data_IF_319312327624
#
_entry.id   IF_319312327624
#
_cell.length_a   1.000
_cell.length_b   1.000
_cell.length_c   1.000
_cell.angle_alpha   90.00
_cell.angle_beta   90.00
_cell.angle_gamma   90.00
#
_symmetry.space_group_name_H-M   'P 1'
#
loop_
_entity.id
_entity.type
_entity.pdbx_description
1 polymer ?
#
# COMPACT_ATOMS: atom_id res chain seq x y z
N UNK A 1 -56.38 -62.97 -15.29
CA UNK A 1 -55.63 -61.65 -16.53
C UNK A 1 -55.04 -60.43 -15.30
N UNK A 2 -55.24 -60.60 -13.94
CA UNK A 2 -55.05 -59.18 -12.97
C UNK A 2 -53.12 -59.50 -12.69
N UNK A 3 -53.56 -60.41 -12.46
CA UNK A 3 -51.29 -61.21 -11.96
C UNK A 3 -50.49 -60.59 -12.65
N UNK A 4 -50.93 -60.72 -13.68
CA UNK A 4 -49.67 -60.56 -15.03
C UNK A 4 -49.14 -59.03 -15.33
N UNK A 5 -50.53 -58.21 -14.56
CA UNK A 5 -50.18 -56.35 -14.78
C UNK A 5 -49.64 -56.24 -13.63
N UNK A 6 -49.71 -56.74 -12.65
CA UNK A 6 -49.34 -56.07 -11.27
C UNK A 6 -47.69 -56.40 -11.12
N UNK A 7 -47.08 -57.49 -11.53
CA UNK A 7 -46.09 -57.91 -11.82
C UNK A 7 -44.95 -57.02 -12.74
N UNK A 8 -45.28 -56.65 -13.82
CA UNK A 8 -44.88 -56.03 -14.75
C UNK A 8 -44.88 -54.16 -14.43
N UNK A 9 -45.95 -53.88 -13.66
CA UNK A 9 -45.19 -52.59 -12.93
C UNK A 9 -44.81 -52.73 -11.92
N UNK A 10 -44.27 -53.16 -11.31
CA UNK A 10 -43.26 -53.23 -10.05
C UNK A 10 -41.85 -53.74 -10.60
N UNK A 11 -41.49 -54.13 -11.72
CA UNK A 11 -40.39 -54.30 -12.09
C UNK A 11 -40.03 -53.50 -12.89
N UNK A 12 -41.05 -52.62 -13.40
CA UNK A 12 -40.61 -50.92 -14.42
C UNK A 12 -40.80 -49.92 -13.42
N UNK A 13 -41.16 -50.05 -12.09
CA UNK A 13 -40.33 -49.30 -10.93
C UNK A 13 -39.13 -49.47 -10.73
N UNK A 14 -38.58 -50.47 -10.41
CA UNK A 14 -37.40 -51.14 -9.66
C UNK A 14 -36.27 -50.29 -10.85
N UNK A 15 -36.92 -50.74 -11.92
CA UNK A 15 -35.59 -50.37 -13.11
C UNK A 15 -35.97 -49.13 -12.87
N UNK A 16 -36.98 -47.96 -12.67
CA UNK A 16 -37.09 -46.65 -12.86
C UNK A 16 -36.29 -46.23 -11.35
N UNK A 17 -36.08 -46.73 -10.07
CA UNK A 17 -35.30 -46.80 -9.37
C UNK A 17 -34.06 -46.50 -9.34
N UNK A 18 -33.76 -47.66 -9.85
CA UNK A 18 -32.01 -48.37 -10.28
C UNK A 18 -31.37 -46.48 -10.81
N UNK A 19 -31.95 -46.61 -12.13
CA UNK A 19 -31.93 -45.81 -13.20
C UNK A 19 -31.30 -44.24 -12.36
N UNK A 20 -32.38 -43.66 -11.59
CA UNK A 20 -32.55 -42.57 -10.53
C UNK A 20 -31.05 -42.26 -9.87
N UNK A 21 -30.95 -44.05 -9.03
CA UNK A 21 -29.52 -44.08 -8.10
C UNK A 21 -28.60 -43.78 -9.11
N UNK A 22 -28.28 -44.79 -10.43
CA UNK A 22 -27.27 -44.71 -10.75
C UNK A 22 -27.08 -43.17 -11.27
N UNK A 23 -28.02 -42.53 -12.31
CA UNK A 23 -27.89 -40.56 -12.15
C UNK A 23 -27.61 -39.99 -11.28
N UNK A 24 -27.76 -40.42 -9.77
CA UNK A 24 -27.61 -39.37 -8.61
C UNK A 24 -25.94 -39.91 -8.21
N UNK A 25 -25.66 -41.22 -8.37
CA UNK A 25 -23.92 -40.97 -8.02
C UNK A 25 -23.24 -40.73 -9.46
N UNK A 26 -23.52 -40.82 -10.82
CA UNK A 26 -22.77 -39.47 -11.39
C UNK A 26 -22.73 -38.82 -11.38
N UNK A 27 -24.14 -38.02 -11.06
CA UNK A 27 -23.97 -36.51 -10.93
C UNK A 27 -23.25 -36.21 -9.37
N UNK A 28 -23.04 -36.84 -8.54
CA UNK A 28 -22.10 -36.72 -7.34
C UNK A 28 -20.93 -36.80 -7.38
N UNK A 29 -20.32 -38.28 -8.76
CA UNK A 29 -19.28 -37.55 -8.96
C UNK A 29 -18.52 -36.70 -9.72
N UNK A 30 -20.10 -36.21 -10.69
CA UNK A 30 -19.57 -34.65 -11.23
C UNK A 30 -18.97 -33.69 -10.49
N UNK A 31 -19.87 -33.49 -9.83
CA UNK A 31 -20.09 -32.19 -8.44
C UNK A 31 -18.15 -32.32 -7.54
N UNK A 32 -18.15 -33.84 -7.46
CA UNK A 32 -16.92 -33.93 -6.70
C UNK A 32 -15.71 -33.39 -7.12
N UNK A 33 -15.53 -33.82 -8.49
CA UNK A 33 -15.09 -33.73 -9.49
C UNK A 33 -14.30 -31.96 -9.91
N UNK A 34 -15.82 -31.48 -10.01
CA UNK A 34 -15.62 -29.94 -10.27
C UNK A 34 -15.45 -29.26 -8.96
N UNK A 35 -15.71 -29.51 -7.82
CA UNK A 35 -15.62 -28.81 -6.15
C UNK A 35 -13.80 -29.22 -6.15
N UNK A 36 -13.01 -30.43 -6.99
CA UNK A 36 -11.89 -30.56 -6.42
C UNK A 36 -11.14 -29.81 -7.23
N UNK A 37 -11.54 -29.58 -8.39
CA UNK A 37 -10.70 -28.71 -9.76
C UNK A 37 -10.83 -27.62 -9.12
N UNK A 38 -12.19 -26.82 -8.92
CA UNK A 38 -12.00 -25.57 -8.44
C UNK A 38 -11.14 -25.29 -7.14
N UNK A 39 -11.16 -26.15 -6.22
CA UNK A 39 -10.13 -25.87 -4.87
C UNK A 39 -8.94 -26.50 -5.44
N UNK A 40 -8.33 -26.76 -6.13
CA UNK A 40 -7.10 -26.94 -6.60
C UNK A 40 -6.40 -25.79 -7.62
N UNK A 41 -7.33 -25.20 -8.16
CA UNK A 41 -7.62 -23.84 -8.84
C UNK A 41 -7.39 -22.79 -8.28
N UNK A 42 -8.06 -22.75 -6.73
CA UNK A 42 -8.17 -21.90 -5.61
C UNK A 42 -6.50 -21.54 -5.03
N UNK A 43 -6.19 -22.47 -4.78
CA UNK A 43 -4.80 -23.29 -4.05
C UNK A 43 -3.50 -22.57 -4.96
N UNK A 44 -3.61 -22.77 -6.30
CA UNK A 44 -2.32 -22.86 -7.07
C UNK A 44 -2.23 -21.17 -7.22
N UNK A 45 -4.07 -20.94 -7.68
CA UNK A 45 -3.59 -18.74 -7.53
C UNK A 45 -3.09 -18.60 -5.83
N UNK A 46 -3.70 -19.02 -4.85
CA UNK A 46 -2.62 -18.51 -3.93
C UNK A 46 -1.67 -18.94 -3.52
N UNK A 47 -1.01 -20.03 -4.05
CA UNK A 47 0.65 -20.31 -4.01
C UNK A 47 0.75 -18.73 -4.95
N UNK A 48 0.59 -18.95 -6.46
CA UNK A 48 1.19 -18.33 -7.29
C UNK A 48 1.25 -16.25 -6.66
N UNK A 49 0.07 -16.01 -6.24
CA UNK A 49 -0.26 -14.86 -5.29
C UNK A 49 0.48 -14.37 -4.28
N UNK A 50 0.71 -15.65 -3.71
CA UNK A 50 1.99 -15.81 -2.15
C UNK A 50 3.52 -15.40 -2.81
N UNK A 51 3.97 -16.34 -3.70
CA UNK A 51 4.78 -16.41 -4.61
C UNK A 51 5.39 -14.69 -4.89
N UNK A 52 4.53 -14.22 -5.67
CA UNK A 52 4.38 -12.51 -6.46
C UNK A 52 4.53 -12.05 -5.13
N UNK A 53 3.91 -12.09 -3.90
CA UNK A 53 4.08 -10.77 -3.13
C UNK A 53 5.56 -11.55 -2.67
N UNK A 54 6.15 -12.24 -2.19
CA UNK A 54 7.00 -12.50 -1.67
C UNK A 54 8.16 -11.77 -2.71
N UNK A 55 8.33 -11.85 -3.82
CA UNK A 55 9.36 -11.44 -4.75
C UNK A 55 9.02 -9.52 -4.69
N UNK A 56 7.71 -9.43 -4.52
CA UNK A 56 7.62 -8.03 -4.26
C UNK A 56 8.14 -7.37 -3.22
N UNK A 57 8.25 -8.40 -2.15
CA UNK A 57 9.00 -7.84 -0.65
C UNK A 57 10.19 -7.59 -0.98
N UNK A 58 11.02 -9.11 -1.66
CA UNK A 58 12.38 -8.61 -1.85
C UNK A 58 12.71 -7.53 -2.64
N UNK A 59 12.09 -6.90 -3.99
CA UNK A 59 12.28 -6.17 -4.69
C UNK A 59 11.79 -4.36 -3.73
N UNK A 60 10.97 -4.02 -2.59
CA UNK A 60 10.76 -3.26 -1.52
C UNK A 60 11.42 -3.13 -0.96
N UNK A 61 12.70 -4.31 -0.65
CA UNK A 61 13.65 -3.79 0.43
C UNK A 61 14.28 -2.79 0.71
N UNK A 62 14.28 -2.12 1.32
CA UNK A 62 15.54 -0.83 2.03
C UNK A 62 17.36 -1.40 1.26
N UNK A 63 17.50 -0.16 0.45
CA UNK A 63 19.12 -0.94 0.30
C UNK A 63 19.80 -0.53 1.19
N UNK A 64 20.77 -0.91 1.90
CA UNK A 64 21.62 -1.22 2.89
C UNK A 64 22.33 0.32 3.30
N UNK A 65 22.55 1.04 2.08
CA UNK A 65 23.45 2.04 2.15
C UNK A 65 22.64 3.27 2.74
N UNK A 66 20.93 2.92 3.06
CA UNK A 66 20.72 4.15 3.78
C UNK A 66 21.00 4.26 5.06
N UNK A 67 21.03 3.22 5.78
CA UNK A 67 21.80 3.01 7.07
C UNK A 67 22.65 4.06 7.71
N UNK A 68 23.63 4.51 6.39
CA UNK A 68 24.99 5.18 6.62
C UNK A 68 24.73 6.42 6.66
N UNK A 69 24.75 7.59 6.04
CA UNK A 69 24.79 8.87 6.01
C UNK A 69 23.65 9.56 6.02
N UNK A 70 23.04 10.24 6.86
CA UNK A 70 21.80 11.15 7.03
C UNK A 70 22.09 12.10 8.36
N UNK A 71 20.97 12.92 8.41
CA UNK A 71 21.50 14.10 9.54
C UNK A 71 21.04 13.89 10.42
N UNK A 72 21.89 13.92 11.92
CA UNK A 72 21.13 13.88 13.06
C UNK A 72 20.01 13.97 13.57
N UNK A 73 19.57 15.14 12.81
CA UNK A 73 17.79 15.53 13.27
C UNK A 73 17.35 15.78 11.46
N UNK A 74 16.78 15.18 11.06
CA UNK A 74 16.43 15.19 9.62
C UNK A 74 15.23 17.06 9.47
N UNK A 75 14.16 16.81 10.85
CA UNK A 75 13.30 17.96 10.76
C UNK A 75 13.56 18.60 12.37
N UNK A 76 13.74 20.00 11.86
CA UNK A 76 13.74 21.20 13.04
C UNK A 76 12.64 22.13 12.75
N UNK A 77 11.45 21.93 13.63
CA UNK A 77 10.98 23.19 13.34
C UNK A 77 10.87 23.76 14.88
N UNK A 78 11.13 25.14 14.66
CA UNK A 78 11.13 26.49 15.98
C UNK A 78 10.24 27.09 16.12
N UNK A 79 9.46 27.80 16.83
CA UNK A 79 8.77 28.52 17.58
C UNK A 79 7.49 28.60 16.31
N UNK A 80 7.78 27.68 14.93
CA UNK A 80 6.68 27.89 13.92
C UNK A 80 5.20 28.30 13.95
N UNK A 81 4.36 29.36 13.53
CA UNK A 81 3.11 29.85 13.70
C UNK A 81 2.28 29.65 12.37
N UNK A 82 0.87 29.53 11.95
CA UNK A 82 0.65 30.21 11.26
C UNK A 82 -0.84 29.84 11.67
N UNK A 83 -1.70 30.87 10.87
CA UNK A 83 -3.19 31.05 10.99
C UNK A 83 -3.70 29.45 11.08
N UNK A 84 -3.66 28.84 10.13
CA UNK A 84 -4.52 27.44 10.33
C UNK A 84 -4.17 26.64 11.39
N UNK A 85 -3.39 26.99 11.53
CA UNK A 85 -3.11 26.50 13.55
C UNK A 85 -3.70 26.75 14.27
N UNK A 86 -4.74 27.45 14.32
CA UNK A 86 -5.49 28.46 15.76
C UNK A 86 -4.64 29.00 16.74
N UNK A 87 -3.42 29.40 15.99
CA UNK A 87 -2.53 30.29 17.10
C UNK A 87 -1.27 29.19 18.17
N UNK A 88 -1.58 28.25 17.67
CA UNK A 88 -0.57 27.30 18.50
C UNK A 88 0.71 27.38 17.79
N UNK A 89 1.49 27.70 18.56
CA UNK A 89 2.92 27.47 18.29
C UNK A 89 3.59 25.82 17.83
N UNK A 90 4.12 25.69 16.67
CA UNK A 90 4.72 24.18 16.75
C UNK A 90 6.15 23.97 16.64
N UNK A 91 6.38 23.71 17.65
CA UNK A 91 8.37 23.28 18.22
C UNK A 91 8.00 21.70 18.07
N UNK A 92 9.00 21.07 17.08
CA UNK A 92 9.22 19.60 16.63
C UNK A 92 10.59 19.86 15.88
N UNK A 93 11.18 18.66 16.91
CA UNK A 93 12.25 18.43 16.33
C UNK A 93 12.59 16.68 16.46
N UNK A 94 12.68 16.15 15.38
CA UNK A 94 12.78 14.30 14.92
C UNK A 94 14.54 14.38 14.39
N UNK A 95 14.97 13.26 15.93
CA UNK A 95 15.90 12.42 15.81
C UNK A 95 15.77 11.53 13.92
N UNK A 96 17.28 10.65 13.67
CA UNK A 96 17.71 10.24 12.61
C UNK A 96 16.90 8.43 13.57
N UNK A 97 15.94 8.54 12.50
CA UNK A 97 15.22 7.02 12.71
C UNK A 97 13.96 7.22 13.50
N UNK A 98 13.45 8.45 13.99
CA UNK A 98 12.14 8.68 14.77
C UNK A 98 10.71 8.73 13.67
N UNK A 99 10.03 7.94 14.34
CA UNK A 99 8.83 7.45 13.83
C UNK A 99 7.71 8.12 14.56
N UNK A 100 7.15 9.31 13.77
CA UNK A 100 6.09 10.17 14.49
C UNK A 100 4.86 10.11 13.97
N UNK A 101 4.00 10.00 14.56
CA UNK A 101 2.25 10.16 14.65
C UNK A 101 1.70 11.97 14.47
N UNK A 102 1.96 12.39 13.60
CA UNK A 102 1.04 13.64 13.34
C UNK A 102 -0.23 13.97 13.83
N UNK A 103 -0.63 13.92 15.06
CA UNK A 103 -1.94 13.62 15.59
C UNK A 103 -2.84 14.55 15.67
N UNK A 104 -3.56 14.88 15.53
CA UNK A 104 -5.09 16.23 15.83
C UNK A 104 -6.19 16.37 15.46
N UNK A 105 -7.15 16.41 15.77
CA UNK A 105 -8.57 16.66 15.32
C UNK A 105 -8.96 17.32 13.82
N UNK A 106 -9.77 16.69 13.03
CA UNK A 106 -9.94 17.13 11.43
C UNK A 106 -9.72 18.98 11.53
N UNK A 107 -9.12 19.30 10.37
CA UNK A 107 -9.16 21.13 10.97
C UNK A 107 -7.73 21.90 11.21
N UNK A 108 -7.55 20.59 12.06
CA UNK A 108 -6.63 21.23 13.88
C UNK A 108 -5.36 21.76 12.60
N UNK A 109 -5.00 21.23 11.07
CA UNK A 109 -4.06 22.36 10.25
C UNK A 109 -2.95 21.06 10.32
N UNK A 110 -3.11 19.83 10.22
CA UNK A 110 -2.24 18.98 10.01
C UNK A 110 -1.36 19.31 8.76
N UNK A 111 -1.98 19.19 7.29
CA UNK A 111 -2.03 19.45 6.32
C UNK A 111 -1.33 20.24 6.09
N UNK A 112 -1.15 21.47 6.44
CA UNK A 112 -1.01 22.30 6.59
C UNK A 112 0.25 22.48 6.91
N UNK A 113 0.53 22.00 8.26
CA UNK A 113 2.17 21.53 8.54
C UNK A 113 2.99 21.13 7.62
N UNK A 114 1.93 19.74 6.66
CA UNK A 114 3.10 19.02 5.60
C UNK A 114 3.49 20.08 4.51
N UNK A 115 2.11 20.87 4.08
CA UNK A 115 2.54 21.73 3.05
C UNK A 115 3.41 22.87 3.31
N UNK A 116 3.90 23.36 4.31
CA UNK A 116 5.16 23.94 4.98
C UNK A 116 6.45 23.18 4.85
N UNK A 117 6.45 22.16 5.14
CA UNK A 117 7.26 20.70 5.03
C UNK A 117 7.61 20.85 3.66
N UNK A 118 6.59 20.60 2.30
CA UNK A 118 7.13 20.43 1.19
C UNK A 118 7.20 21.70 0.63
N UNK A 119 7.42 23.13 1.07
CA UNK A 119 8.13 24.22 0.73
C UNK A 119 6.59 24.77 -0.12
N UNK A 120 5.86 24.45 0.11
CA UNK A 120 4.11 25.30 -0.35
C UNK A 120 3.39 26.11 0.22
N UNK A 121 3.88 26.44 1.58
CA UNK A 121 3.16 27.10 2.45
C UNK A 121 4.28 28.07 3.20
N UNK A 122 4.42 29.01 3.56
CA UNK A 122 5.33 29.92 4.41
C UNK A 122 4.89 30.05 6.07
N UNK A 123 5.83 29.67 6.72
CA UNK A 123 5.56 29.66 8.51
C UNK A 123 5.44 31.59 8.51
N UNK A 124 4.33 31.69 9.09
CA UNK A 124 3.92 33.03 9.54
C UNK A 124 5.06 33.32 10.71
N UNK A 125 5.20 33.11 11.56
CA UNK A 125 6.81 33.32 12.55
C UNK A 125 7.17 31.84 12.70
N UNK A 126 8.41 32.00 13.24
CA UNK A 126 9.33 30.90 13.71
C UNK A 126 9.99 30.65 12.13
N UNK A 127 10.54 29.45 12.32
CA UNK A 127 11.16 28.74 11.59
C UNK A 127 11.37 27.07 11.26
N UNK A 128 11.43 26.36 9.71
CA UNK A 128 12.26 24.81 9.62
C UNK A 128 13.11 24.95 9.14
N UNK A 129 13.51 23.75 9.64
CA UNK A 129 14.61 23.12 8.72
C UNK A 129 14.39 21.53 8.37
N UNK A 130 14.49 21.32 6.80
CA UNK A 130 15.28 19.89 6.40
C UNK A 130 16.43 19.77 6.79
N UNK A 131 16.69 18.77 7.32
CA UNK A 131 18.04 18.34 6.69
C UNK A 131 18.52 16.61 6.15
N UNK A 132 18.75 17.20 4.80
CA UNK A 132 18.51 15.89 3.52
C UNK A 132 17.82 15.80 2.82
N UNK A 133 17.60 14.64 2.51
CA UNK A 133 16.23 14.38 1.37
C UNK A 133 14.22 13.91 2.05
N UNK A 134 14.10 14.58 1.71
CA UNK A 134 12.32 14.71 2.06
C UNK A 134 11.95 14.11 0.60
N UNK A 135 11.04 12.99 0.82
CA UNK A 135 9.82 12.44 -0.06
C UNK A 135 8.83 12.31 0.91
N UNK A 136 7.41 12.66 -0.42
CA UNK A 136 6.32 12.76 0.40
C UNK A 136 5.55 11.77 -0.01
N UNK A 137 4.68 10.66 0.50
CA UNK A 137 3.64 9.92 -0.36
C UNK A 137 2.61 10.66 0.11
N UNK A 138 1.66 11.03 -0.32
CA UNK A 138 0.14 11.40 0.06
C UNK A 138 -0.87 10.36 -0.47
N UNK A 139 -1.94 10.40 -0.21
CA UNK A 139 -3.20 9.83 -0.09
C UNK A 139 -2.96 9.65 -2.35
N UNK A 140 -2.95 10.84 -2.44
CA UNK A 140 -3.24 10.95 -4.32
C UNK A 140 -2.15 9.97 -4.91
N UNK A 141 -1.19 9.59 -4.27
CA UNK A 141 0.02 9.54 -5.05
C UNK A 141 1.04 10.90 -5.81
N UNK A 142 0.98 11.63 -5.25
CA UNK A 142 1.38 13.07 -6.54
C UNK A 142 2.68 13.14 -6.48
N UNK A 143 3.27 11.79 -6.42
CA UNK A 143 4.75 11.75 -6.30
C UNK A 143 4.62 11.10 -8.06
N UNK A 144 3.72 10.65 -8.46
CA UNK A 144 3.81 9.77 -9.61
C UNK A 144 3.22 10.66 -10.80
N UNK A 145 3.45 11.56 -11.89
CA UNK A 145 3.12 11.91 -12.98
C UNK A 145 2.41 11.15 -13.58
N UNK A 146 0.76 11.33 -13.85
CA UNK A 146 -0.06 9.97 -14.63
C UNK A 146 0.35 10.54 -15.98
N UNK A 147 0.74 11.08 -16.80
CA UNK A 147 0.78 11.02 -17.85
C UNK A 147 2.47 10.93 -18.73
N UNK A 148 3.11 10.37 -17.46
CA UNK A 148 4.26 9.56 -17.86
C UNK A 148 4.03 7.94 -17.55
N UNK A 149 5.25 7.67 -17.95
CA UNK A 149 5.27 6.12 -17.85
C UNK A 149 6.15 5.42 -16.57
N UNK A 150 5.90 4.07 -16.15
CA UNK A 150 6.23 3.99 -15.01
C UNK A 150 7.93 4.03 -15.01
N UNK A 151 8.20 3.95 -15.81
CA UNK A 151 9.92 3.58 -16.57
C UNK A 151 10.46 4.71 -16.37
N UNK A 152 9.63 6.03 -16.97
CA UNK A 152 10.23 7.54 -17.00
C UNK A 152 9.74 8.35 -15.58
N UNK A 153 8.63 7.60 -14.75
CA UNK A 153 8.79 8.25 -13.76
C UNK A 153 9.60 7.64 -12.61
N UNK A 154 10.08 6.59 -12.59
CA UNK A 154 11.55 6.11 -11.98
C UNK A 154 12.90 6.36 -12.87
N UNK A 155 13.45 7.02 -13.49
CA UNK A 155 13.96 7.02 -14.03
C UNK A 155 14.01 8.86 -13.80
N UNK A 156 12.70 9.36 -13.42
CA UNK A 156 13.04 10.86 -12.96
C UNK A 156 13.10 10.88 -11.77
N UNK A 157 12.80 9.81 -10.87
CA UNK A 157 13.16 9.99 -9.59
C UNK A 157 14.94 9.98 -8.64
N UNK A 158 15.38 8.89 -9.54
CA UNK A 158 16.34 7.98 -9.67
C UNK A 158 17.31 7.84 -10.97
N UNK A 159 17.96 9.60 -10.95
CA UNK A 159 18.93 9.70 -12.25
C UNK A 159 19.63 8.54 -12.80
N UNK A 160 20.62 8.17 -11.71
CA UNK A 160 21.79 7.65 -11.28
C UNK A 160 21.17 6.20 -11.72
N UNK A 161 19.86 5.52 -12.04
CA UNK A 161 19.74 4.37 -12.42
C UNK A 161 19.87 3.79 -13.72
N UNK A 162 20.52 2.75 -14.05
CA UNK A 162 20.35 2.56 -15.25
C UNK A 162 18.74 1.97 -15.82
N UNK A 163 18.64 2.08 -17.19
CA UNK A 163 17.13 1.76 -17.66
C UNK A 163 16.51 0.17 -17.38
N UNK A 164 18.08 -0.63 -17.58
CA UNK A 164 18.22 -2.24 -17.30
C UNK A 164 17.65 -2.50 -15.97
N UNK A 165 18.14 -1.75 -14.99
CA UNK A 165 17.99 -1.68 -13.65
C UNK A 165 16.90 -1.05 -13.33
N UNK A 166 15.99 -0.41 -13.96
CA UNK A 166 14.94 0.23 -13.35
C UNK A 166 13.93 -0.51 -14.09
N UNK A 167 14.08 -1.56 -15.33
CA UNK A 167 13.28 -2.21 -15.91
C UNK A 167 12.74 -3.41 -15.43
N UNK A 168 14.21 -4.16 -14.74
CA UNK A 168 13.72 -5.07 -13.40
C UNK A 168 13.63 -4.77 -12.55
N UNK A 169 13.61 -3.84 -11.76
CA UNK A 169 12.60 -3.14 -10.48
C UNK A 169 11.30 -3.08 -10.57
N UNK A 170 11.04 -2.70 -11.69
CA UNK A 170 9.28 -2.46 -12.46
C UNK A 170 8.60 -4.10 -12.62
N UNK A 171 9.60 -4.81 -13.03
CA UNK A 171 9.38 -6.49 -13.58
C UNK A 171 9.05 -6.91 -12.01
N UNK A 172 9.84 -6.79 -10.95
CA UNK A 172 9.38 -6.91 -9.66
C UNK A 172 7.65 -6.90 -9.07
N UNK A 173 7.63 -5.43 -9.36
CA UNK A 173 6.38 -5.02 -8.83
C UNK A 173 5.32 -5.13 -10.20
N UNK A 174 5.56 -6.39 -10.89
CA UNK A 174 4.50 -7.07 -12.22
C UNK A 174 4.19 -5.41 -13.39
N UNK A 175 5.04 -4.88 -13.13
CA UNK A 175 4.77 -3.42 -14.49
C UNK A 175 6.21 -3.57 -15.48
N UNK A 176 5.89 -4.78 -16.29
CA UNK A 176 6.89 -5.54 -17.06
C UNK A 176 6.11 -5.08 -18.65
N UNK A 177 7.03 -5.35 -19.90
CA UNK A 177 6.62 -5.15 -21.12
C UNK A 177 6.23 -3.92 -21.41
N UNK A 178 4.93 -3.49 -22.13
CA UNK A 178 4.03 -2.75 -22.60
C UNK A 178 3.49 -1.47 -21.36
N UNK A 179 3.39 -2.45 -20.02
CA UNK A 179 3.18 -1.89 -18.54
C UNK A 179 3.86 -0.72 -18.05
N UNK A 180 5.09 -1.14 -18.19
CA UNK A 180 6.55 -0.07 -17.99
C UNK A 180 6.44 1.04 -18.88
N UNK A 181 5.73 1.09 -20.18
CA UNK A 181 5.79 2.50 -21.25
C UNK A 181 5.07 3.27 -21.15
N UNK A 182 3.51 2.05 -20.73
CA UNK A 182 2.51 3.19 -21.06
C UNK A 182 2.33 4.38 -20.19
N UNK A 183 1.28 5.20 -19.90
CA UNK A 183 1.05 6.34 -19.50
C UNK A 183 0.50 5.74 -17.51
N UNK A 184 0.66 6.50 -16.50
CA UNK A 184 0.34 5.92 -16.00
C UNK A 184 -0.96 6.22 -15.03
N UNK A 185 -1.94 6.72 -15.97
CA UNK A 185 -3.63 6.95 -15.28
C UNK A 185 -4.05 5.65 -15.86
N UNK A 186 -3.66 4.50 -16.60
CA UNK A 186 -4.28 3.33 -16.61
C UNK A 186 -3.82 2.09 -15.39
N UNK A 187 -3.04 2.92 -14.55
CA UNK A 187 -2.65 1.80 -13.48
C UNK A 187 -3.70 1.51 -12.34
N UNK A 188 -4.03 0.52 -12.03
CA UNK A 188 -5.28 0.06 -10.65
C UNK A 188 -4.39 1.19 -9.64
N UNK A 189 -5.40 1.05 -8.28
CA UNK A 189 -4.50 1.63 -7.02
C UNK A 189 -3.47 0.96 -6.50
N UNK A 190 -3.49 -0.30 -6.70
CA UNK A 190 -2.10 -1.11 -6.20
C UNK A 190 -1.45 -1.30 -6.66
N UNK A 191 -1.38 -0.95 -8.35
CA UNK A 191 -0.09 -0.68 -8.58
C UNK A 191 0.57 0.88 -8.76
N UNK A 192 -0.40 1.90 -8.32
CA UNK A 192 0.49 2.82 -8.73
C UNK A 192 0.84 3.06 -7.07
N UNK A 193 0.20 2.58 -5.65
CA UNK A 193 0.75 2.35 -4.74
C UNK A 193 2.21 1.59 -4.89
N UNK A 194 2.23 0.50 -5.77
CA UNK A 194 3.56 -0.18 -5.68
C UNK A 194 4.58 0.82 -6.64
N UNK A 195 4.30 1.53 -7.58
CA UNK A 195 5.01 1.94 -8.03
C UNK A 195 5.37 3.45 -7.37
N UNK A 196 4.51 4.18 -6.30
CA UNK A 196 5.03 4.84 -5.62
C UNK A 196 5.95 4.86 -4.24
N UNK A 197 5.88 3.40 -3.88
CA UNK A 197 6.66 2.80 -3.33
C UNK A 197 8.40 2.63 -3.76
N UNK A 198 8.43 2.27 -5.18
CA UNK A 198 9.38 1.92 -5.47
C UNK A 198 10.73 3.38 -5.82
N UNK A 199 9.24 3.87 -6.30
CA UNK A 199 10.10 5.60 -6.53
C UNK A 199 10.68 6.30 -4.76
N UNK A 200 9.95 5.73 -3.52
CA UNK A 200 10.17 6.34 -2.47
C UNK A 200 11.43 5.63 -1.97
N UNK A 201 11.73 4.41 -2.45
CA UNK A 201 12.61 3.48 -2.01
C UNK A 201 14.13 3.62 -3.06
N UNK A 202 13.94 4.27 -4.48
CA UNK A 202 14.42 4.81 -5.13
C UNK A 202 15.78 6.10 -4.73
N UNK A 203 14.73 6.81 -3.80
CA UNK A 203 15.03 8.21 -3.71
C UNK A 203 16.04 7.92 -2.24
N UNK A 204 15.86 6.99 -1.32
CA UNK A 204 16.29 6.69 0.08
C UNK A 204 16.23 8.23 0.55
N UNK A 205 14.77 8.69 0.71
CA UNK A 205 15.08 9.77 1.79
C UNK A 205 15.65 9.71 3.38
N UNK A 206 16.29 10.52 3.83
CA UNK A 206 16.30 11.09 5.46
C UNK A 206 15.00 11.23 6.14
N UNK A 207 14.13 11.91 5.05
CA UNK A 207 12.62 12.26 6.46
C UNK A 207 11.52 11.88 5.30
N UNK A 208 10.82 10.72 5.64
CA UNK A 208 9.15 10.42 4.71
C UNK A 208 7.92 11.26 5.60
N UNK A 209 7.52 11.89 4.58
CA UNK A 209 5.99 12.42 4.89
C UNK A 209 4.98 11.51 4.57
N UNK A 210 4.41 11.26 5.71
CA UNK A 210 3.29 10.08 5.21
C UNK A 210 1.82 10.77 5.30
N UNK A 211 1.39 11.41 4.38
CA UNK A 211 -0.28 12.16 4.35
C UNK A 211 -1.52 11.04 4.06
N UNK A 212 -1.99 10.43 5.13
CA UNK A 212 -3.09 8.84 5.16
C UNK A 212 -3.11 8.22 4.17
N UNK A 213 -1.99 7.75 4.19
CA UNK A 213 -1.46 7.12 2.75
C UNK A 213 -1.96 5.46 2.24
N UNK A 214 -2.91 4.97 3.93
CA UNK A 214 -3.22 3.71 4.22
C UNK A 214 -4.89 4.02 3.57
N UNK A 215 -5.51 5.76 3.39
CA UNK A 215 -6.57 5.73 3.22
C UNK A 215 -7.32 5.01 1.46
N UNK A 216 -8.31 4.52 1.26
CA UNK A 216 -8.56 4.31 0.54
C UNK A 216 -7.99 2.20 -0.27
N UNK A 217 -6.58 2.15 0.30
CA UNK A 217 -6.50 0.55 0.05
C UNK A 217 -6.95 -0.17 0.42
N UNK A 218 -7.08 -1.25 -0.36
CA UNK A 218 -7.33 -2.57 0.01
C UNK A 218 -6.39 -3.19 0.66
N UNK A 219 -6.83 -4.46 1.52
CA UNK A 219 -5.97 -5.04 2.28
C UNK A 219 -4.87 -5.73 2.29
N UNK A 220 -4.49 -6.18 1.37
CA UNK A 220 -3.17 -6.47 0.35
C UNK A 220 -2.15 -5.25 0.24
N UNK A 221 -2.71 -3.93 -0.32
CA UNK A 221 -1.91 -2.97 -0.96
C UNK A 221 -1.66 -2.46 0.78
N UNK A 222 -2.61 -2.49 1.87
CA UNK A 222 -2.52 -2.07 2.71
C UNK A 222 -1.18 -2.69 3.91
N UNK A 223 -1.24 -4.49 3.59
CA UNK A 223 -0.37 -5.09 4.57
C UNK A 223 1.44 -4.31 3.58
N UNK A 224 0.85 -4.79 2.34
CA UNK A 224 2.70 -4.30 1.71
C UNK A 224 3.11 -2.98 2.01
N UNK A 225 2.38 -1.49 2.23
CA UNK A 225 2.41 -0.38 2.38
C UNK A 225 3.17 -0.62 4.40
N UNK A 226 2.00 -1.17 5.22
CA UNK A 226 2.32 -1.15 6.46
C UNK A 226 4.12 -2.43 6.56
N UNK A 227 4.42 -3.33 5.57
CA UNK A 227 5.57 -3.98 5.82
C UNK A 227 6.65 -2.95 5.43
N UNK A 228 6.51 -2.29 4.31
CA UNK A 228 7.73 -1.41 3.57
C UNK A 228 8.33 -0.07 4.54
N UNK A 229 7.24 0.19 5.24
CA UNK A 229 7.78 1.42 6.44
C UNK A 229 7.75 0.76 7.21
N UNK A 230 7.63 -0.16 7.42
CA UNK A 230 7.96 -0.87 9.20
C UNK A 230 9.35 -1.07 9.04
N UNK A 231 10.36 -1.49 8.15
CA UNK A 231 11.33 -2.14 7.28
C UNK A 231 12.27 -0.25 7.33
N UNK A 232 11.50 0.54 7.35
CA UNK A 232 12.23 1.70 7.09
C UNK A 232 12.93 2.22 7.80
N UNK A 233 14.57 2.76 7.44
CA UNK A 233 15.38 3.09 8.64
C UNK A 233 15.91 4.44 8.70
N UNK A 234 14.92 5.23 8.30
CA UNK A 234 14.84 6.75 7.56
C UNK A 234 13.73 7.37 9.06
N UNK A 235 13.96 8.37 8.66
CA UNK A 235 12.74 9.34 9.86
C UNK A 235 11.36 9.38 9.35
N UNK A 236 10.62 9.51 9.71
CA UNK A 236 8.87 9.57 9.32
C UNK A 236 7.89 10.41 9.82
N UNK A 237 7.46 11.05 9.33
CA UNK A 237 6.53 11.70 10.19
C UNK A 237 5.22 11.17 9.33
N UNK A 238 4.36 10.55 10.04
CA UNK A 238 2.89 10.24 9.55
C UNK A 238 1.75 11.19 10.34
N UNK A 239 0.44 11.02 9.43
CA UNK A 239 -0.86 11.44 9.52
C UNK A 239 -1.42 10.06 9.17
N UNK A 240 -1.63 9.96 9.97
CA UNK A 240 -3.30 8.53 9.61
C UNK A 240 -4.13 8.28 11.00
N UNK A 241 -5.27 7.99 10.34
CA UNK A 241 -6.31 7.62 11.41
C UNK A 241 -6.61 6.16 11.81
N UNK A 242 -6.02 5.01 11.25
CA UNK A 242 -6.01 3.78 11.75
C UNK A 242 -4.73 3.74 12.72
N UNK A 243 -5.53 3.05 13.92
CA UNK A 243 -4.48 2.29 14.60
C UNK A 243 -3.62 1.55 14.40
N UNK A 244 -4.15 0.49 13.97
CA UNK A 244 -3.73 -0.68 13.68
C UNK A 244 -2.76 -0.66 12.43
N UNK A 245 -2.83 0.24 11.00
CA UNK A 245 -1.34 0.59 10.79
C UNK A 245 -0.59 1.64 11.36
N UNK A 246 -0.66 2.35 12.37
CA UNK A 246 -0.16 4.00 13.02
C UNK A 246 0.89 2.76 13.81
N UNK A 247 0.31 0.88 14.52
CA UNK A 247 1.43 0.49 14.89
C UNK A 247 2.00 -0.73 14.17
N UNK A 248 1.24 -0.76 13.24
CA UNK A 248 2.00 -1.70 12.38
C UNK A 248 2.88 -0.97 11.57
N UNK A 249 3.15 0.09 11.73
CA UNK A 249 4.49 1.12 11.27
C UNK A 249 5.27 1.44 12.37
N UNK A 250 4.98 0.90 13.70
CA UNK A 250 6.18 1.01 14.51
C UNK A 250 6.48 2.40 15.23
N UNK A 251 5.13 3.20 15.22
CA UNK A 251 5.17 4.87 15.66
C UNK A 251 5.49 4.83 17.08
N UNK A 252 6.32 5.69 17.84
CA UNK A 252 7.17 5.65 18.70
C UNK A 252 6.70 6.49 19.59
N UNK A 253 5.96 7.87 18.87
CA UNK A 253 5.91 9.61 19.26
C UNK A 253 4.80 9.92 18.55
N UNK A 254 3.92 10.47 19.30
CA UNK A 254 2.84 11.44 19.44
C UNK A 254 3.17 12.99 19.22
N UNK A 255 2.70 13.50 17.92
CA UNK A 255 3.16 14.77 18.31
C UNK A 255 1.50 16.13 18.11
N UNK A 256 0.59 16.26 19.18
CA UNK A 256 -0.62 16.78 18.65
C UNK A 256 -0.47 18.14 18.35
N UNK A 257 -1.61 18.49 17.04
CA UNK A 257 -1.89 19.88 16.59
C UNK A 257 -3.13 20.32 17.50
N UNK A 258 -3.41 20.67 18.57
CA UNK A 258 -4.40 21.10 19.03
C UNK A 258 -5.27 22.10 18.19
N UNK A 259 -6.12 21.78 17.50
CA UNK A 259 -7.33 22.58 17.14
C UNK A 259 -8.27 23.48 17.82
N UNK A 260 -7.78 24.90 17.53
CA UNK A 260 -8.75 25.92 18.53
C UNK A 260 -10.12 25.32 18.46
N UNK A 261 -10.50 25.24 19.57
CA UNK A 261 -12.30 25.47 19.81
C UNK A 261 -13.09 26.11 18.90
N UNK A 262 -13.54 25.79 18.47
CA UNK A 262 -14.71 26.50 17.77
C UNK A 262 -16.11 26.92 19.20
N UNK A 263 -15.36 28.06 19.36
CA UNK A 263 -16.58 28.60 20.62
C UNK A 263 -17.37 29.39 19.44
#
# INVERSE_FOLDING_TARGET
MKRRRRERGSQAKILLDFKAEQAGKSLGKVLDRHQRGHSAQVEERAEAAAALAAVQLLVMQWPAEHDRKGAAQPLVITAARHRRWHGQQVDLVLQRGARCLLAGRNGSGKSSLLQMLRGELAPEAGSFRINGRLVCLDQGLSLIARDLSPLANLLAVAPSLSESDARTRLAGIALCGDRALMPCHGLSGGERLKLGLLMVLAQLPDLLLLDEPDNHLDHPSRQLLTQVLADYPGTLLLVSHDPDFVAGVGVEREYWLEGGDKS
#
